data_IF_178705948921
#
_entry.id   IF_178705948921
#
_cell.length_a   1.000
_cell.length_b   1.000
_cell.length_c   1.000
_cell.angle_alpha   90.00
_cell.angle_beta   90.00
_cell.angle_gamma   90.00
#
_symmetry.space_group_name_H-M   'P 1'
#
loop_
_entity.id
_entity.type
_entity.pdbx_description
1 polymer ?
#
# COMPACT_ATOMS: atom_id res chain seq x y z
N UNK A 1 -28.19 -8.15 0.11
CA UNK A 1 -27.04 -6.94 -0.42
C UNK A 1 -27.18 -6.76 -1.44
N UNK A 2 -27.64 -5.07 -1.29
CA UNK A 2 -27.78 -4.46 -2.30
C UNK A 2 -26.40 -3.53 -1.90
N UNK A 3 -25.35 -4.06 -2.66
CA UNK A 3 -24.16 -3.12 -2.78
C UNK A 3 -24.26 -1.84 -4.08
N UNK A 4 -23.71 -0.72 -3.79
CA UNK A 4 -23.72 0.48 -4.69
C UNK A 4 -22.34 0.71 -5.31
N UNK A 5 -21.60 -0.04 -5.75
CA UNK A 5 -20.38 0.62 -6.05
C UNK A 5 -20.28 1.91 -7.07
N UNK A 6 -19.96 2.69 -6.45
CA UNK A 6 -19.78 3.96 -7.51
C UNK A 6 -18.70 3.65 -8.69
N UNK A 7 -18.60 4.49 -9.82
CA UNK A 7 -17.44 4.20 -10.88
C UNK A 7 -15.91 5.28 -10.15
N UNK A 8 -16.15 5.97 -9.93
CA UNK A 8 -14.69 6.94 -9.43
C UNK A 8 -14.10 5.87 -7.91
N UNK A 9 -14.73 4.88 -7.46
CA UNK A 9 -14.24 3.88 -6.62
C UNK A 9 -14.25 2.92 -7.27
N UNK A 10 -14.17 2.51 -8.16
CA UNK A 10 -13.44 1.59 -9.28
C UNK A 10 -12.91 1.75 -10.02
N UNK A 11 -12.49 3.10 -10.26
CA UNK A 11 -10.97 3.39 -10.96
C UNK A 11 -9.84 3.95 -9.84
N UNK A 12 -9.85 4.24 -8.75
CA UNK A 12 -8.98 4.32 -7.79
C UNK A 12 -8.26 2.90 -7.78
N UNK A 13 -9.06 1.61 -7.55
CA UNK A 13 -8.23 0.27 -7.53
C UNK A 13 -7.94 -0.47 -8.97
N UNK A 14 -8.96 -0.03 -9.97
CA UNK A 14 -8.59 -0.71 -11.16
C UNK A 14 -7.10 -0.37 -11.68
N UNK A 15 -6.16 0.21 -11.65
CA UNK A 15 -4.92 0.44 -11.40
C UNK A 15 -4.06 -0.43 -11.20
N UNK A 16 -4.20 -0.99 -10.18
CA UNK A 16 -3.53 -2.15 -9.15
C UNK A 16 -3.61 -3.55 -10.27
N UNK A 17 -4.77 -3.34 -10.58
CA UNK A 17 -5.44 -4.57 -11.56
C UNK A 17 -4.75 -4.64 -13.19
N UNK A 18 -4.09 -4.21 -13.62
CA UNK A 18 -3.44 -3.77 -14.51
C UNK A 18 -2.15 -4.81 -14.00
N UNK A 19 -1.43 -4.95 -12.70
CA UNK A 19 -0.52 -5.34 -12.66
C UNK A 19 -0.45 -6.91 -13.41
N UNK A 20 0.90 -7.11 -14.17
CA UNK A 20 0.86 -8.34 -15.10
C UNK A 20 1.89 -9.19 -14.20
N UNK A 21 2.11 -9.11 -13.48
CA UNK A 21 2.77 -10.05 -12.03
C UNK A 21 4.51 -10.01 -13.33
N UNK A 22 5.24 -8.91 -13.94
CA UNK A 22 6.46 -9.51 -14.39
C UNK A 22 7.48 -9.23 -13.85
N UNK A 23 7.40 -8.55 -12.12
CA UNK A 23 8.37 -8.49 -11.22
C UNK A 23 9.51 -7.59 -11.18
N UNK A 24 9.62 -6.95 -12.57
CA UNK A 24 10.59 -5.86 -12.67
C UNK A 24 10.81 -4.79 -12.01
N UNK A 25 10.20 -4.14 -11.26
CA UNK A 25 9.57 -3.30 -9.84
C UNK A 25 10.39 -3.83 -8.92
N UNK A 26 10.78 -5.40 -8.47
CA UNK A 26 10.90 -6.32 -7.54
C UNK A 26 12.71 -6.11 -7.66
N UNK A 27 13.22 -6.45 -9.11
CA UNK A 27 14.07 -6.71 -9.68
C UNK A 27 15.25 -5.44 -9.44
N UNK A 28 14.21 -4.23 -9.84
CA UNK A 28 14.87 -3.11 -9.92
C UNK A 28 15.28 -1.98 -8.26
N UNK A 29 14.50 -2.50 -7.31
CA UNK A 29 14.30 -2.21 -6.27
C UNK A 29 15.74 -2.23 -5.19
N UNK A 30 16.00 -0.50 -5.13
CA UNK A 30 17.32 -0.46 -4.08
C UNK A 30 17.34 -1.38 -2.93
N UNK A 31 16.15 -1.46 -2.34
CA UNK A 31 16.11 -2.07 -1.12
C UNK A 31 16.26 -3.82 -1.31
N UNK A 32 16.30 -4.62 -1.73
CA UNK A 32 15.86 -5.34 -2.33
C UNK A 32 17.17 -6.01 -2.98
N UNK A 33 17.83 -5.83 -3.96
CA UNK A 33 18.62 -5.58 -4.94
C UNK A 33 20.44 -5.54 -3.74
N UNK A 34 20.31 -4.20 -3.50
CA UNK A 34 21.72 -3.35 -3.09
C UNK A 34 21.50 -3.81 -1.61
N UNK A 35 20.60 -3.93 -0.87
CA UNK A 35 20.26 -3.98 0.94
C UNK A 35 19.98 -5.70 1.10
N UNK A 36 19.70 -6.57 0.00
CA UNK A 36 19.63 -7.68 0.05
C UNK A 36 18.26 -8.19 1.51
N UNK A 37 17.08 -6.84 1.45
CA UNK A 37 16.22 -7.18 2.46
C UNK A 37 14.96 -8.14 2.21
N UNK A 38 15.40 -9.23 1.21
CA UNK A 38 14.22 -10.30 0.88
C UNK A 38 13.20 -11.28 1.83
N UNK A 39 13.62 -10.91 2.96
CA UNK A 39 12.72 -11.71 4.43
C UNK A 39 12.37 -10.98 4.88
N UNK A 40 12.80 -8.96 4.94
CA UNK A 40 11.72 -7.99 5.65
C UNK A 40 11.31 -7.76 4.54
N UNK A 41 11.36 -7.69 3.73
CA UNK A 41 10.39 -6.42 2.49
C UNK A 41 9.75 -7.31 1.58
N UNK A 42 8.76 -6.90 1.75
CA UNK A 42 7.81 -7.72 0.69
C UNK A 42 8.07 -7.05 -0.69
N UNK A 43 8.35 -5.71 -1.08
CA UNK A 43 8.90 -5.60 -2.29
C UNK A 43 7.72 -4.96 -2.91
N UNK A 44 7.64 -4.11 -4.07
CA UNK A 44 6.72 -3.23 -4.60
C UNK A 44 6.15 -4.18 -5.08
N UNK A 45 5.80 -5.64 -5.71
CA UNK A 45 4.82 -5.86 -6.53
C UNK A 45 3.57 -6.36 -5.61
N UNK A 46 4.57 -6.72 -4.51
CA UNK A 46 3.65 -8.15 -2.90
C UNK A 46 2.73 -6.46 -2.80
N UNK A 47 3.03 -5.04 -2.50
CA UNK A 47 2.81 -3.79 -2.37
C UNK A 47 1.88 -3.40 -2.73
N UNK A 48 1.69 -3.62 -3.95
CA UNK A 48 0.94 -2.86 -5.32
C UNK A 48 -0.56 -4.22 -4.92
N UNK A 49 -0.48 -5.58 -4.51
CA UNK A 49 -1.57 -6.51 -4.47
C UNK A 49 -2.31 -6.27 -3.08
N UNK A 50 -1.46 -5.53 -1.85
CA UNK A 50 -2.13 -5.24 -0.65
C UNK A 50 -2.76 -4.11 -0.82
N UNK A 51 -2.30 -3.00 -1.57
CA UNK A 51 -2.53 -2.01 -1.96
C UNK A 51 -3.99 -2.16 -2.52
N UNK A 52 -4.18 -3.00 -3.40
CA UNK A 52 -5.39 -3.63 -4.28
C UNK A 52 -6.83 -3.83 -3.22
N UNK A 53 -6.03 -4.63 -2.29
CA UNK A 53 -6.91 -5.18 -1.47
C UNK A 53 -7.78 -4.12 -0.15
N UNK A 54 -6.44 -3.39 0.68
CA UNK A 54 -6.24 -2.58 1.31
C UNK A 54 -6.82 -1.36 0.86
N UNK A 55 -7.57 -0.98 -0.21
CA UNK A 55 -8.05 0.32 -0.59
C UNK A 55 -9.50 -0.50 -1.32
N UNK A 56 -9.73 -1.53 -1.33
CA UNK A 56 -11.18 -1.81 -2.12
C UNK A 56 -11.82 -1.93 -0.73
N UNK A 57 -12.93 -0.78 -1.57
CA UNK A 57 -14.60 -0.37 -0.29
C UNK A 57 -14.58 -1.74 -0.17
N UNK A 58 -15.10 -2.67 -1.19
CA UNK A 58 -15.62 -3.91 -0.39
C UNK A 58 -14.49 -4.93 0.56
N UNK A 59 -13.35 -4.72 0.28
CA UNK A 59 -12.85 -5.34 1.84
C UNK A 59 -12.68 -4.74 2.97
N UNK A 60 -13.43 -5.45 3.76
CA UNK A 60 -13.62 -5.06 5.41
C UNK A 60 -12.69 -5.17 6.04
N UNK A 61 -11.85 -6.18 6.05
CA UNK A 61 -10.45 -6.78 6.64
C UNK A 61 -9.37 -5.63 6.89
N UNK A 62 -8.86 -6.03 7.88
CA UNK A 62 -7.46 -4.61 8.01
C UNK A 62 -6.35 -4.98 8.41
N UNK A 63 -5.76 -4.86 7.14
CA UNK A 63 -4.42 -5.52 7.09
C UNK A 63 -2.85 -4.67 7.20
N UNK A 64 -3.33 -3.22 8.55
CA UNK A 64 -2.69 -1.95 8.27
C UNK A 64 -1.65 -2.93 9.46
N UNK A 65 -1.81 -3.45 10.42
CA UNK A 65 -0.77 -4.42 11.51
C UNK A 65 0.11 -5.11 10.82
N UNK A 66 -0.07 -5.80 9.53
CA UNK A 66 0.10 -7.00 8.94
C UNK A 66 1.23 -6.08 8.20
N UNK A 67 0.65 -5.12 7.67
CA UNK A 67 1.46 -3.96 6.62
C UNK A 67 2.28 -3.78 6.91
N UNK A 68 2.18 -3.17 8.47
CA UNK A 68 3.60 -2.61 9.28
C UNK A 68 4.70 -3.75 9.47
N UNK A 69 4.21 -4.55 10.07
CA UNK A 69 4.93 -5.60 10.64
C UNK A 69 5.32 -6.85 10.00
N UNK A 70 4.74 -7.54 8.82
CA UNK A 70 5.41 -8.18 8.18
C UNK A 70 5.81 -7.96 6.61
N UNK A 71 5.14 -6.87 6.17
CA UNK A 71 5.64 -6.62 5.06
C UNK A 71 6.48 -5.53 4.86
N UNK A 72 6.83 -5.15 5.66
CA UNK A 72 8.14 -4.30 5.80
C UNK A 72 7.83 -2.68 4.92
N UNK A 73 6.87 -2.49 4.80
CA UNK A 73 6.16 -1.33 3.96
C UNK A 73 7.51 -0.02 4.71
N UNK A 74 7.76 -0.11 5.84
CA UNK A 74 8.70 1.10 6.65
C UNK A 74 9.93 1.21 5.73
N UNK A 75 10.58 -0.09 4.87
CA UNK A 75 11.71 0.43 4.37
C UNK A 75 11.70 1.07 3.05
N UNK A 76 10.58 0.84 2.09
CA UNK A 76 10.45 1.54 1.09
C UNK A 76 10.91 3.25 1.08
N UNK A 77 12.27 3.40 0.04
CA UNK A 77 13.01 4.85 0.18
C UNK A 77 12.09 5.95 -0.46
N UNK A 78 11.06 5.56 -1.18
CA UNK A 78 10.29 6.11 -2.09
C UNK A 78 11.20 7.08 -3.08
N UNK A 79 12.36 5.82 -3.68
CA UNK A 79 12.93 6.27 -4.89
C UNK A 79 12.66 6.64 -6.43
N UNK A 80 11.26 5.98 -6.31
CA UNK A 80 10.29 5.82 -7.62
C UNK A 80 11.22 4.96 -8.77
N UNK A 81 11.70 4.15 -8.15
CA UNK A 81 12.57 2.89 -9.19
C UNK A 81 11.64 2.06 -9.83
N UNK A 82 10.93 1.69 -9.02
CA UNK A 82 9.60 0.51 -9.40
C UNK A 82 8.62 1.01 -9.90
N UNK A 83 8.28 2.56 -10.11
CA UNK A 83 7.13 3.39 -11.39
C UNK A 83 7.97 3.41 -12.34
N UNK A 84 9.19 3.99 -12.61
CA UNK A 84 9.91 4.24 -13.79
C UNK A 84 10.31 2.80 -14.83
N UNK A 85 9.99 1.72 -13.64
CA UNK A 85 10.67 0.85 -15.22
C UNK A 85 8.95 -0.55 -15.07
N UNK A 86 7.71 0.15 -15.12
CA UNK A 86 6.64 -0.88 -14.49
C UNK A 86 5.94 -0.89 -16.21
N UNK A 87 5.82 -1.48 -17.13
CA UNK A 87 5.69 -1.73 -18.07
C UNK A 87 3.80 -1.33 -18.55
N UNK A 88 3.22 -1.71 -17.49
CA UNK A 88 1.62 -1.72 -17.15
C UNK A 88 1.08 -0.10 -16.87
N UNK A 89 2.20 0.87 -16.65
CA UNK A 89 2.44 2.12 -16.33
C UNK A 89 1.75 2.72 -14.85
N UNK A 90 1.64 1.31 -13.87
CA UNK A 90 1.25 1.56 -12.62
C UNK A 90 1.90 2.56 -11.94
N UNK A 91 1.35 3.67 -11.35
CA UNK A 91 1.93 4.63 -10.54
C UNK A 91 2.12 4.25 -9.22
N UNK A 92 3.36 2.63 -8.91
CA UNK A 92 3.32 2.02 -7.95
C UNK A 92 3.99 2.89 -6.97
N UNK A 93 4.74 3.64 -6.66
CA UNK A 93 5.02 4.46 -5.83
C UNK A 93 4.01 5.48 -5.24
N UNK A 94 3.66 6.19 -5.77
CA UNK A 94 2.33 7.30 -5.48
C UNK A 94 1.05 6.74 -5.10
N UNK A 95 0.42 5.99 -5.89
CA UNK A 95 -0.68 5.12 -5.56
C UNK A 95 -0.97 4.07 -4.72
N UNK A 96 0.29 3.16 -4.75
CA UNK A 96 0.27 2.01 -4.04
C UNK A 96 0.91 2.36 -2.55
N UNK A 97 2.06 2.40 -2.66
CA UNK A 97 3.45 2.61 -2.01
C UNK A 97 2.97 3.80 -0.74
N UNK A 98 2.81 4.83 -0.94
CA UNK A 98 2.72 5.97 0.06
C UNK A 98 1.04 5.77 0.68
N UNK A 99 0.35 5.45 -0.38
CA UNK A 99 -1.30 5.65 0.27
C UNK A 99 -0.99 4.93 1.60
N UNK A 100 -0.20 2.89 1.06
CA UNK A 100 -0.28 2.21 2.09
C UNK A 100 0.59 2.50 3.77
N UNK A 101 1.88 3.55 3.09
CA UNK A 101 2.89 4.29 4.08
C UNK A 101 1.96 5.06 4.66
N UNK A 102 1.03 5.79 4.45
CA UNK A 102 0.29 6.96 5.05
C UNK A 102 -0.78 6.36 6.50
N UNK A 103 -1.30 5.20 5.43
CA UNK A 103 -2.31 4.56 6.58
C UNK A 103 -1.94 3.84 8.08
N UNK A 104 -0.70 3.48 7.66
CA UNK A 104 0.64 2.81 8.55
C UNK A 104 0.70 4.72 9.82
N UNK A 105 1.18 5.23 9.23
CA UNK A 105 1.37 6.33 9.85
C UNK A 105 0.54 7.21 10.66
N UNK A 106 -0.91 7.38 9.86
CA UNK A 106 -1.64 7.68 10.48
C UNK A 106 -2.37 6.94 11.95
N UNK A 107 -2.10 5.36 11.90
CA UNK A 107 -2.27 4.59 13.00
C UNK A 107 -1.49 4.52 14.31
N UNK A 108 -0.06 4.37 13.75
CA UNK A 108 1.17 4.02 14.59
C UNK A 108 1.71 5.09 14.95
N UNK A 109 1.61 6.48 14.07
CA UNK A 109 2.87 7.54 14.14
C UNK A 109 2.09 9.05 14.53
N UNK A 110 1.11 9.33 13.90
CA UNK A 110 0.15 10.57 14.12
C UNK A 110 -0.41 10.74 15.36
N UNK A 111 0.72 11.83 16.46
CA UNK A 111 -0.30 11.87 17.81
C UNK A 111 -1.13 12.95 17.60
N UNK A 112 -1.53 13.39 16.73
CA UNK A 112 -3.19 13.81 16.98
C UNK A 112 -4.06 13.30 16.97
N UNK A 113 -3.94 12.21 15.62
CA UNK A 113 -4.86 11.10 15.39
C UNK A 113 -5.43 10.39 16.53
N UNK A 114 -4.01 9.85 17.41
CA UNK A 114 -3.97 8.96 18.09
C UNK A 114 -4.56 9.68 19.83
N UNK A 115 -4.95 11.17 20.08
CA UNK A 115 -5.96 11.81 20.97
C UNK A 115 -6.94 11.94 20.60
N UNK A 116 -7.38 12.34 19.42
CA UNK A 116 -8.38 12.42 18.67
C UNK A 116 -9.25 10.92 18.85
N UNK A 117 -8.63 10.11 18.57
CA UNK A 117 -9.36 8.88 18.77
C UNK A 117 -9.62 8.35 20.14
N UNK A 118 -8.95 8.58 20.80
CA UNK A 118 -8.95 8.49 22.23
C UNK A 118 -9.76 9.97 22.72
N UNK A 119 -10.49 10.51 22.58
CA UNK A 119 -11.19 11.62 23.32
C UNK A 119 -12.82 10.98 22.62
N UNK A 120 -12.71 10.64 20.94
CA UNK A 120 -14.18 10.73 20.26
C UNK A 120 -14.60 9.24 20.80
N UNK A 121 -13.52 8.01 20.83
CA UNK A 121 -13.75 6.52 20.68
C UNK A 121 -14.40 6.44 19.12
N UNK A 122 -14.09 6.77 18.11
CA UNK A 122 -14.52 6.88 16.59
C UNK A 122 -13.18 5.60 16.61
N UNK A 123 -14.18 4.76 15.61
CA UNK A 123 -13.07 3.30 14.93
C UNK A 123 -12.72 4.24 13.47
N UNK A 124 -11.55 4.77 13.63
CA UNK A 124 -11.40 4.80 11.95
C UNK A 124 -10.89 3.77 11.10
N UNK A 125 -11.70 3.59 10.28
CA UNK A 125 -11.23 2.85 8.71
C UNK A 125 -10.58 3.66 8.26
N UNK A 126 -9.27 2.86 7.86
CA UNK A 126 -8.29 3.73 7.07
C UNK A 126 -8.60 2.67 5.40
#
# INVERSE_FOLDING_TARGET
MNWEFNQMEADRVQQFRECIECFLCVNTCHVLRDHEMFDDFAGPRNLVRLAQYEMHPLDTEDRVPEIKKEFGIEYCNITRCCTEVCPAGIQITDDAIIQLKERVVDRYYDPLQRIWRTITRKKVRY
#
